data_IF_794259369745
#
_entry.id   IF_794259369745
#
_cell.length_a   1.000
_cell.length_b   1.000
_cell.length_c   1.000
_cell.angle_alpha   90.00
_cell.angle_beta   90.00
_cell.angle_gamma   90.00
#
_symmetry.space_group_name_H-M   'P 1'
#
loop_
_entity.id
_entity.type
_entity.pdbx_description
1 polymer ?
#
# COMPACT_ATOMS: atom_id res chain seq x y z
N UNK A 1 -2.52 3.28 -29.79
CA UNK A 1 -3.05 4.13 -28.82
C UNK A 1 -1.75 3.81 -27.71
N UNK A 2 -1.26 4.91 -27.92
CA UNK A 2 -0.20 4.41 -26.32
C UNK A 2 -0.56 4.69 -25.22
N UNK A 3 -0.64 3.35 -24.43
CA UNK A 3 -0.40 3.28 -22.72
C UNK A 3 -0.95 4.92 -21.93
N UNK A 4 -0.13 5.55 -22.29
CA UNK A 4 -0.74 7.19 -21.73
C UNK A 4 -1.85 7.43 -21.86
N UNK A 5 -2.22 7.09 -23.62
CA UNK A 5 -3.31 7.92 -24.00
C UNK A 5 -4.72 7.14 -23.46
N UNK A 6 -4.38 5.83 -23.57
CA UNK A 6 -5.56 4.48 -22.48
C UNK A 6 -5.74 5.43 -20.99
N UNK A 7 -4.76 5.66 -20.00
CA UNK A 7 -5.12 5.99 -19.06
C UNK A 7 -5.49 7.95 -19.29
N UNK A 8 -5.52 8.63 -20.12
CA UNK A 8 -6.14 9.92 -19.70
C UNK A 8 -7.49 9.76 -20.44
N UNK A 9 -7.83 8.67 -21.60
CA UNK A 9 -9.44 8.58 -22.03
C UNK A 9 -10.16 8.05 -20.41
N UNK A 10 -9.30 6.99 -19.60
CA UNK A 10 -9.58 6.20 -18.66
C UNK A 10 -10.56 7.44 -17.39
N UNK A 11 -9.37 8.50 -17.49
CA UNK A 11 -9.76 9.42 -16.25
C UNK A 11 -10.64 10.65 -16.60
N UNK A 12 -10.60 10.76 -17.82
CA UNK A 12 -12.37 11.30 -18.46
C UNK A 12 -13.10 10.77 -18.56
N UNK A 13 -13.01 8.78 -18.73
CA UNK A 13 -14.40 8.36 -18.23
C UNK A 13 -14.79 8.38 -17.25
N UNK A 14 -14.26 8.71 -15.79
CA UNK A 14 -14.63 9.14 -14.68
C UNK A 14 -15.11 10.33 -14.57
N UNK A 15 -14.48 11.25 -14.98
CA UNK A 15 -15.16 12.52 -14.96
C UNK A 15 -16.74 12.68 -16.20
N UNK A 16 -16.70 11.91 -16.94
CA UNK A 16 -17.65 11.72 -17.66
C UNK A 16 -18.88 11.55 -17.15
N UNK A 17 -18.58 10.67 -16.15
CA UNK A 17 -19.21 9.73 -14.77
C UNK A 17 -19.92 10.62 -13.75
N UNK A 18 -19.34 11.46 -13.87
CA UNK A 18 -19.61 13.08 -12.68
C UNK A 18 -19.00 12.72 -11.44
N UNK A 19 -17.77 11.60 -11.40
CA UNK A 19 -16.81 10.80 -10.55
C UNK A 19 -15.19 10.88 -10.26
N UNK A 20 -14.52 11.05 -9.21
CA UNK A 20 -12.94 10.96 -9.73
C UNK A 20 -12.30 9.61 -8.98
N UNK A 21 -11.73 8.90 -9.52
CA UNK A 21 -10.77 7.68 -8.66
C UNK A 21 -10.71 8.09 -7.91
N UNK A 22 -10.09 7.45 -6.60
CA UNK A 22 -8.99 7.58 -6.26
C UNK A 22 -7.66 6.64 -6.05
N UNK A 23 -6.45 7.20 -5.89
CA UNK A 23 -5.49 6.85 -6.39
C UNK A 23 -4.24 6.90 -4.89
N UNK A 24 -3.98 6.06 -4.52
CA UNK A 24 -2.56 5.77 -3.93
C UNK A 24 -1.46 5.12 -3.81
N UNK A 25 -0.26 5.17 -3.24
CA UNK A 25 1.29 4.73 -3.26
C UNK A 25 1.54 4.04 -1.76
N UNK A 26 2.04 2.94 -2.26
CA UNK A 26 2.30 2.07 -1.00
C UNK A 26 4.00 1.64 -1.62
N UNK A 27 5.43 1.39 -0.87
CA UNK A 27 6.25 0.67 -0.93
C UNK A 27 6.56 -0.09 0.03
N UNK A 28 6.63 -1.61 -0.47
CA UNK A 28 7.21 -1.85 0.60
C UNK A 28 8.54 -2.72 0.87
N UNK A 29 8.91 -3.08 1.74
CA UNK A 29 10.10 -3.79 2.65
C UNK A 29 10.81 -2.48 3.63
N UNK A 30 10.16 -1.87 3.50
CA UNK A 30 10.87 -0.84 4.15
C UNK A 30 11.62 -1.26 5.62
N UNK A 31 12.49 -0.84 5.99
CA UNK A 31 12.78 -1.47 7.34
C UNK A 31 14.54 -0.39 7.85
N UNK A 32 15.08 -0.38 7.22
CA UNK A 32 16.52 0.92 7.76
C UNK A 32 16.82 1.59 6.60
N UNK A 33 17.54 3.06 7.20
CA UNK A 33 17.99 3.83 5.69
C UNK A 33 18.65 3.65 4.98
N UNK A 34 18.62 3.47 3.51
CA UNK A 34 19.09 2.92 2.50
C UNK A 34 19.08 4.00 0.96
N UNK A 35 20.30 3.80 0.54
CA UNK A 35 20.18 5.24 -0.95
C UNK A 35 18.62 4.98 -1.56
N UNK A 36 18.83 3.50 -1.40
CA UNK A 36 17.29 3.58 -2.51
C UNK A 36 15.92 4.22 -1.49
N UNK A 37 15.98 4.08 -0.60
CA UNK A 37 14.73 4.95 0.15
C UNK A 37 15.32 6.11 0.29
N UNK A 38 16.55 6.20 0.13
CA UNK A 38 16.86 7.95 0.52
C UNK A 38 16.27 8.60 -1.08
N UNK A 39 16.60 8.24 -2.12
CA UNK A 39 15.78 8.15 -3.35
C UNK A 39 14.09 8.59 -3.71
N UNK A 40 13.56 6.77 -2.93
CA UNK A 40 12.15 6.86 -2.72
C UNK A 40 11.77 8.65 -2.38
N UNK A 41 12.60 8.49 -1.26
CA UNK A 41 12.20 10.03 -0.33
C UNK A 41 12.18 11.16 -1.16
N UNK A 42 13.02 11.51 -1.88
CA UNK A 42 13.46 12.59 -2.60
C UNK A 42 12.10 12.39 -4.07
N UNK A 43 12.09 11.56 -4.53
CA UNK A 43 10.82 11.52 -5.65
C UNK A 43 9.81 12.05 -4.68
N UNK A 44 9.26 11.63 -3.44
CA UNK A 44 7.87 11.84 -3.05
C UNK A 44 8.05 13.38 -2.78
N UNK A 45 9.00 13.73 -2.19
CA UNK A 45 9.48 15.18 -1.86
C UNK A 45 9.07 16.28 -3.29
N UNK A 46 9.74 15.61 -4.29
CA UNK A 46 9.48 16.25 -5.35
C UNK A 46 8.28 16.36 -6.31
N UNK A 47 7.70 14.85 -5.97
CA UNK A 47 6.05 14.75 -6.99
C UNK A 47 5.23 15.45 -5.71
N UNK A 48 5.19 15.47 -4.98
CA UNK A 48 4.68 16.19 -3.84
C UNK A 48 3.42 14.64 -3.40
N UNK A 49 3.66 13.69 -3.98
CA UNK A 49 2.77 12.38 -3.47
C UNK A 49 2.66 11.62 -2.38
N UNK A 50 1.52 11.52 -1.63
CA UNK A 50 1.77 10.90 -0.29
C UNK A 50 2.32 9.75 -0.49
N UNK A 51 2.84 8.68 0.38
CA UNK A 51 3.96 7.59 0.50
C UNK A 51 3.44 6.76 1.56
N UNK A 52 3.11 5.92 1.71
CA UNK A 52 2.86 4.58 2.34
C UNK A 52 3.92 3.68 2.23
N UNK A 53 4.96 3.78 3.86
CA UNK A 53 5.83 2.62 3.83
C UNK A 53 5.57 0.73 4.36
N UNK A 54 5.35 0.28 4.15
CA UNK A 54 4.66 -0.90 4.81
C UNK A 54 6.56 -1.53 5.44
N UNK A 55 6.79 -1.24 6.75
CA UNK A 55 7.86 -1.59 7.54
C UNK A 55 8.11 -2.90 8.26
N UNK A 56 8.79 -3.67 7.89
CA UNK A 56 8.99 -4.63 8.40
C UNK A 56 9.73 -4.48 9.62
N UNK A 57 8.69 -5.20 11.09
CA UNK A 57 8.79 -4.69 12.16
C UNK A 57 10.36 -5.14 12.66
N UNK A 58 11.15 -6.57 12.83
CA UNK A 58 11.93 -7.35 13.30
C UNK A 58 13.13 -6.57 12.73
N UNK A 59 13.13 -5.62 11.51
CA UNK A 59 14.34 -5.05 11.02
C UNK A 59 14.32 -3.72 10.94
N UNK A 60 13.55 -3.35 11.80
CA UNK A 60 12.59 -1.65 11.75
C UNK A 60 14.16 -1.23 12.36
N UNK A 61 14.80 0.00 12.19
CA UNK A 61 16.11 0.45 13.12
C UNK A 61 15.61 2.46 13.31
N UNK A 62 16.54 2.28 14.18
CA UNK A 62 16.25 4.08 14.73
C UNK A 62 17.02 5.06 13.32
N UNK A 63 17.61 4.27 12.86
CA UNK A 63 17.98 4.84 11.23
C UNK A 63 16.80 5.53 10.26
N UNK A 64 15.82 4.48 9.84
CA UNK A 64 14.76 4.60 9.84
C UNK A 64 13.99 5.68 10.17
N UNK A 65 13.82 5.41 11.85
CA UNK A 65 13.04 6.94 12.42
C UNK A 65 13.68 8.63 12.56
N UNK A 66 15.00 8.18 12.25
CA UNK A 66 15.44 9.38 11.76
C UNK A 66 15.22 9.51 10.17
N UNK A 67 15.60 9.15 9.91
CA UNK A 67 14.94 9.84 7.93
C UNK A 67 13.79 10.02 7.96
N UNK A 68 12.70 9.51 8.49
CA UNK A 68 11.28 10.01 8.48
C UNK A 68 10.83 11.17 9.51
N UNK A 69 11.43 11.97 10.44
CA UNK A 69 11.46 12.54 11.33
C UNK A 69 11.47 13.99 10.39
N UNK A 70 11.87 14.27 9.21
CA UNK A 70 11.67 15.56 8.51
C UNK A 70 10.64 15.13 7.61
N UNK A 71 9.77 14.45 7.38
CA UNK A 71 8.64 14.00 6.11
C UNK A 71 7.73 13.60 6.99
N UNK A 72 6.55 14.84 7.47
CA UNK A 72 5.38 14.14 8.05
C UNK A 72 4.01 13.46 7.20
N UNK A 73 4.62 14.21 5.80
CA UNK A 73 3.48 12.92 4.84
C UNK A 73 3.86 11.42 4.57
N UNK A 74 4.80 11.03 4.75
CA UNK A 74 5.35 9.44 4.81
C UNK A 74 4.47 8.90 6.22
N UNK A 75 3.21 8.39 5.51
CA UNK A 75 2.72 7.16 6.40
C UNK A 75 3.74 5.61 6.87
N UNK A 76 3.19 4.94 7.72
CA UNK A 76 3.97 3.93 8.03
C UNK A 76 3.09 3.20 8.17
N UNK A 77 3.05 1.64 7.55
CA UNK A 77 1.92 0.31 8.10
C UNK A 77 3.19 -0.62 8.07
N UNK A 78 2.46 -1.33 8.85
CA UNK A 78 2.96 -2.66 9.19
C UNK A 78 3.56 -4.18 8.66
N UNK A 79 4.41 -4.26 7.73
CA UNK A 79 4.59 -5.22 6.69
C UNK A 79 5.11 -6.59 7.43
N UNK A 80 4.07 -7.36 7.76
CA UNK A 80 4.14 -8.68 8.73
C UNK A 80 4.15 -8.35 10.12
N UNK A 81 5.71 -9.47 10.16
CA UNK A 81 6.47 -9.25 11.55
C UNK A 81 8.37 -9.28 10.93
N UNK A 82 8.43 -10.23 10.92
CA UNK A 82 9.91 -10.89 9.96
C UNK A 82 10.28 -10.92 8.35
N UNK A 83 9.24 -10.93 8.01
CA UNK A 83 8.97 -11.06 6.02
C UNK A 83 9.86 -12.20 5.95
N UNK A 84 9.20 -13.80 7.31
CA UNK A 84 9.96 -14.79 7.16
C UNK A 84 8.99 -15.45 6.38
N UNK A 85 9.23 -16.78 5.38
CA UNK A 85 8.16 -17.66 4.84
C UNK A 85 8.40 -18.82 6.08
N UNK A 86 7.18 -19.21 6.42
CA UNK A 86 7.11 -20.64 7.03
C UNK A 86 6.14 -21.35 6.35
N UNK A 87 5.96 -21.40 4.86
CA UNK A 87 4.90 -22.06 3.95
C UNK A 87 6.11 -23.45 3.48
N UNK A 88 5.77 -24.54 3.73
CA UNK A 88 6.56 -25.63 2.74
C UNK A 88 7.07 -25.08 0.97
N UNK A 89 8.41 -25.98 0.91
CA UNK A 89 9.03 -25.26 -0.37
C UNK A 89 8.02 -25.58 -1.35
N UNK A 90 7.23 -26.45 -1.52
CA UNK A 90 6.08 -26.81 -2.59
C UNK A 90 5.14 -25.56 -2.47
N UNK A 91 4.81 -25.26 -1.24
CA UNK A 91 4.20 -23.80 -1.21
C UNK A 91 4.59 -22.35 -1.81
N UNK A 92 3.46 -21.74 -1.97
CA UNK A 92 3.90 -19.74 -2.03
C UNK A 92 3.97 -19.82 -0.64
N UNK A 93 5.09 -18.67 -0.83
CA UNK A 93 5.75 -18.36 0.31
C UNK A 93 4.57 -17.61 1.02
N UNK A 94 4.30 -17.41 2.66
CA UNK A 94 3.92 -16.75 3.58
C UNK A 94 4.41 -16.32 4.84
N UNK A 95 4.34 -15.41 5.47
CA UNK A 95 4.77 -15.35 6.86
C UNK A 95 4.00 -15.95 7.69
N UNK A 96 2.14 -14.96 7.38
CA UNK A 96 0.72 -15.03 8.14
C UNK A 96 0.13 -15.95 7.44
N UNK A 97 0.65 -17.61 7.42
CA UNK A 97 0.18 -18.76 7.24
C UNK A 97 -0.40 -19.86 7.99
N UNK A 98 -1.13 -20.58 7.50
CA UNK A 98 -2.13 -21.86 8.88
C UNK A 98 -0.59 -22.69 9.44
N UNK A 99 0.49 -22.53 8.65
CA UNK A 99 1.69 -23.06 9.29
C UNK A 99 2.33 -23.21 10.48
N UNK A 100 1.49 -21.96 11.06
CA UNK A 100 1.99 -21.91 12.66
C UNK A 100 1.05 -21.48 13.90
N UNK A 101 1.29 -21.62 14.87
CA UNK A 101 0.08 -21.72 16.08
C UNK A 101 -0.20 -20.30 15.81
N UNK A 102 -1.62 -19.95 15.74
CA UNK A 102 -2.32 -18.58 15.24
C UNK A 102 -2.05 -17.63 15.92
N UNK A 103 -1.77 -17.88 17.49
CA UNK A 103 -1.27 -17.12 18.93
C UNK A 103 0.31 -16.71 18.75
N UNK A 104 0.62 -17.33 18.43
CA UNK A 104 2.22 -17.25 17.83
C UNK A 104 2.54 -15.95 17.24
N UNK A 105 2.09 -16.03 15.84
CA UNK A 105 1.22 -15.08 14.98
C UNK A 105 1.20 -13.75 15.03
N UNK A 106 0.23 -14.15 16.25
CA UNK A 106 -0.66 -12.78 16.73
C UNK A 106 -0.01 -12.21 17.85
N UNK A 107 0.90 -12.73 18.27
CA UNK A 107 2.01 -12.05 19.52
C UNK A 107 2.61 -11.42 18.49
N UNK A 108 3.42 -12.02 17.73
CA UNK A 108 4.46 -11.37 16.47
C UNK A 108 3.64 -10.20 16.08
N UNK A 109 2.60 -10.17 15.47
CA UNK A 109 1.91 -8.81 14.94
C UNK A 109 1.99 -7.96 16.16
N UNK A 110 1.46 -8.31 17.24
CA UNK A 110 1.03 -7.49 18.43
C UNK A 110 2.39 -6.90 18.67
N UNK A 111 3.40 -7.43 18.71
CA UNK A 111 4.73 -7.19 19.33
C UNK A 111 5.57 -6.09 18.20
N UNK A 112 5.19 -6.28 16.97
CA UNK A 112 5.82 -5.65 15.77
C UNK A 112 4.96 -4.14 16.06
N UNK A 113 3.40 -4.38 16.25
CA UNK A 113 2.87 -2.82 16.57
C UNK A 113 3.46 -2.54 17.18
N UNK A 114 3.60 -2.34 18.32
CA UNK A 114 3.95 -1.97 19.31
C UNK A 114 5.48 -1.70 19.41
N UNK A 115 6.50 -2.02 18.98
CA UNK A 115 7.68 -1.38 18.31
C UNK A 115 7.89 -0.43 17.30
N UNK A 116 6.49 -0.08 16.26
CA UNK A 116 6.46 0.47 15.21
C UNK A 116 6.27 1.37 15.45
N UNK A 117 5.30 1.37 16.64
CA UNK A 117 4.74 2.64 17.13
C UNK A 117 5.61 3.66 18.07
N UNK A 118 6.39 3.27 18.98
CA UNK A 118 6.95 3.38 19.96
C UNK A 118 8.21 3.91 18.67
N UNK A 119 8.67 3.25 17.62
CA UNK A 119 9.70 4.22 17.08
C UNK A 119 9.33 5.20 16.34
N UNK A 120 7.98 5.05 15.49
CA UNK A 120 7.79 5.70 14.39
C UNK A 120 6.34 6.76 14.78
N UNK A 121 5.97 7.01 15.99
CA UNK A 121 4.92 7.14 16.64
C UNK A 121 3.71 7.77 16.00
N UNK A 122 3.49 8.45 15.62
CA UNK A 122 1.95 9.33 14.69
C UNK A 122 2.15 8.68 13.27
N UNK A 123 3.42 8.53 12.80
CA UNK A 123 3.31 8.10 11.26
C UNK A 123 3.42 6.40 11.52
N UNK A 124 3.26 5.80 12.23
CA UNK A 124 2.64 4.54 12.39
C UNK A 124 1.17 4.42 12.36
N UNK A 125 0.80 3.82 11.46
CA UNK A 125 -0.82 3.38 10.97
C UNK A 125 -1.18 2.07 11.67
N UNK A 126 -2.54 1.84 12.60
CA UNK A 126 -2.67 0.40 12.76
C UNK A 126 -3.07 -0.37 11.60
N UNK A 127 -2.38 0.01 10.68
CA UNK A 127 -2.97 -1.13 9.15
C UNK A 127 -1.85 -2.50 9.05
N UNK A 128 -2.17 -3.62 8.30
CA UNK A 128 -1.54 -4.62 8.49
C UNK A 128 -1.23 -5.03 6.57
N UNK A 129 0.08 -4.95 6.53
CA UNK A 129 0.65 -5.23 5.18
C UNK A 129 1.00 -6.67 5.24
N UNK A 130 0.21 -7.56 4.68
CA UNK A 130 0.60 -9.30 4.93
C UNK A 130 2.06 -9.16 3.90
N UNK A 131 2.96 -9.62 4.29
CA UNK A 131 4.50 -10.28 3.47
C UNK A 131 3.81 -11.01 2.10
N UNK A 132 3.99 -10.77 0.73
CA UNK A 132 3.80 -11.41 -0.31
C UNK A 132 2.39 -11.10 -0.64
N UNK A 133 2.03 -10.38 0.09
CA UNK A 133 0.28 -10.36 0.35
C UNK A 133 -0.73 -11.10 0.63
N UNK A 134 -0.36 -12.30 1.19
CA UNK A 134 -1.04 -13.45 1.71
C UNK A 134 -0.84 -13.42 3.59
N UNK A 135 -2.07 -13.92 3.45
CA UNK A 135 -2.86 -13.99 4.84
C UNK A 135 -4.20 -14.95 4.99
N UNK A 136 -3.36 -15.79 6.06
CA UNK A 136 -4.26 -16.78 6.42
C UNK A 136 -5.97 -16.13 6.82
N UNK A 137 -7.52 -16.75 5.85
CA UNK A 137 -8.50 -16.15 6.39
C UNK A 137 -9.16 -15.69 7.64
N UNK A 138 -8.32 -17.25 8.69
CA UNK A 138 -9.01 -17.49 9.49
C UNK A 138 -7.82 -16.54 10.77
N UNK A 139 -6.93 -15.32 10.48
CA UNK A 139 -6.08 -14.58 11.25
C UNK A 139 -7.05 -13.22 11.11
N UNK A 140 -7.60 -12.71 9.80
CA UNK A 140 -8.01 -11.21 9.65
C UNK A 140 -9.27 -11.18 10.22
N UNK A 141 -10.47 -11.73 11.25
CA UNK A 141 -11.05 -11.41 12.37
C UNK A 141 -10.65 -10.97 13.43
N UNK A 142 -9.33 -11.17 13.65
CA UNK A 142 -8.60 -11.56 14.89
C UNK A 142 -7.90 -10.02 15.10
N UNK A 143 -7.49 -9.20 14.12
CA UNK A 143 -6.22 -7.95 13.80
C UNK A 143 -7.24 -6.61 14.75
N UNK A 144 -8.93 -6.97 14.55
CA UNK A 144 -8.64 -5.55 15.35
C UNK A 144 -8.45 -5.60 17.07
N UNK A 145 -8.39 -6.89 17.56
CA UNK A 145 -8.92 -7.23 18.99
C UNK A 145 -7.10 -7.14 18.96
N UNK A 146 -6.16 -6.98 18.53
CA UNK A 146 -4.28 -6.98 18.60
C UNK A 146 -4.00 -5.58 18.01
N UNK A 147 -5.27 -4.56 18.02
CA UNK A 147 -5.00 -3.06 17.59
C UNK A 147 -4.70 -2.67 16.16
N UNK A 148 -4.83 -3.67 15.21
CA UNK A 148 -5.35 -3.17 13.75
C UNK A 148 -6.68 -2.77 13.25
N UNK A 149 -6.45 -1.58 12.50
CA UNK A 149 -8.11 -1.13 11.87
C UNK A 149 -7.60 -1.20 10.55
N UNK A 150 -6.57 -1.49 9.89
CA UNK A 150 -6.49 -1.53 8.48
C UNK A 150 -6.15 -2.54 7.83
N UNK A 151 -5.86 -3.22 7.13
CA UNK A 151 -5.55 -4.21 6.15
C UNK A 151 -5.51 -3.74 4.43
N UNK A 152 -4.15 -3.97 4.10
CA UNK A 152 -3.47 -4.02 2.78
C UNK A 152 -2.77 -4.93 2.22
N UNK A 153 -3.61 -5.87 1.22
CA UNK A 153 -3.15 -6.52 0.55
C UNK A 153 -3.22 -6.29 -1.20
N UNK A 154 -3.44 -7.18 -1.89
CA UNK A 154 -3.14 -6.79 -3.50
C UNK A 154 -4.09 -7.38 -4.07
N UNK A 155 -5.04 -6.86 -5.36
CA UNK A 155 -5.93 -7.04 -6.07
C UNK A 155 -7.78 -6.42 -5.45
N UNK A 156 -8.10 -6.60 -6.33
CA UNK A 156 -9.74 -6.09 -5.85
C UNK A 156 -10.16 -6.91 -4.32
N UNK A 157 -9.97 -5.62 -3.05
CA UNK A 157 -10.91 -6.34 -2.12
C UNK A 157 -11.99 -7.44 -1.86
N UNK A 158 -11.89 -7.90 -0.83
CA UNK A 158 -13.41 -8.91 -0.85
C UNK A 158 -14.52 -8.29 0.00
N UNK A 159 -14.34 -7.01 0.55
CA UNK A 159 -15.27 -6.23 1.42
C UNK A 159 -14.48 -4.89 1.67
N UNK A 160 -15.24 -3.74 1.84
CA UNK A 160 -14.80 -2.76 2.06
C UNK A 160 -14.36 -2.38 3.35
N UNK A 161 -15.37 -3.15 4.59
CA UNK A 161 -15.08 -3.52 6.07
C UNK A 161 -15.24 -5.28 6.73
N UNK A 162 -14.44 -5.33 7.63
CA UNK A 162 -14.68 -6.86 7.95
C UNK A 162 -14.50 -6.58 9.61
N UNK A 163 -15.68 -6.48 10.62
CA UNK A 163 -15.44 -6.16 12.20
C UNK A 163 -14.79 -4.99 12.43
N UNK A 164 -14.95 -3.69 11.42
CA UNK A 164 -14.23 -2.64 11.77
C UNK A 164 -13.15 -2.08 10.79
N UNK A 165 -12.10 -3.52 10.53
CA UNK A 165 -11.39 -3.61 9.61
C UNK A 165 -11.44 -3.02 8.51
N UNK A 166 -10.79 -1.94 7.87
CA UNK A 166 -10.43 -1.24 6.43
C UNK A 166 -10.13 -2.05 5.66
N UNK A 167 -10.57 -2.49 4.87
CA UNK A 167 -9.58 -3.21 3.56
C UNK A 167 -9.23 -2.00 2.48
N UNK A 168 -8.10 -1.68 2.32
CA UNK A 168 -7.62 -0.62 0.91
C UNK A 168 -6.44 -1.27 0.27
N UNK A 169 -6.45 -2.08 -0.50
CA UNK A 169 -5.15 -2.54 -1.29
C UNK A 169 -4.82 -1.72 -2.39
N UNK A 170 -3.22 -2.61 -3.20
CA UNK A 170 -2.91 -2.47 -3.96
C UNK A 170 -3.38 -3.41 -5.08
N UNK A 171 -2.87 -2.41 -6.33
CA UNK A 171 -3.56 -3.49 -7.75
C UNK A 171 -2.96 -3.40 -8.89
N UNK A 172 -1.31 -2.49 -8.57
CA UNK A 172 -0.67 -2.78 -9.53
C UNK A 172 0.80 -2.65 -9.16
N UNK A 173 1.66 -3.85 -9.41
CA UNK A 173 2.92 -3.85 -9.10
C UNK A 173 3.88 -3.77 -9.73
N UNK A 174 4.62 -2.64 -9.43
CA UNK A 174 5.89 -2.77 -10.71
C UNK A 174 6.74 -3.35 -10.90
N UNK A 175 6.85 -4.36 -10.24
CA UNK A 175 8.34 -5.01 -10.25
C UNK A 175 7.50 -6.61 -11.36
N UNK A 176 8.20 -7.21 -11.63
CA UNK A 176 7.79 -8.55 -12.30
C UNK A 176 8.60 -9.74 -11.55
N UNK A 177 7.61 -9.91 -10.67
CA UNK A 177 8.61 -11.31 -9.53
C UNK A 177 8.32 -12.85 -9.51
N UNK A 178 7.94 -12.93 -11.06
CA UNK A 178 8.11 -13.91 -11.92
C UNK A 178 8.97 -14.37 -13.29
N UNK A 179 9.27 -12.87 -14.09
CA UNK A 179 10.24 -13.07 -14.67
C UNK A 179 11.61 -12.35 -14.33
N UNK A 180 11.42 -11.22 -14.90
CA UNK A 180 12.88 -10.51 -14.52
C UNK A 180 13.10 -10.19 -13.14
N UNK A 181 12.28 -10.03 -12.16
CA UNK A 181 12.75 -9.49 -10.70
C UNK A 181 12.99 -8.05 -10.93
N UNK A 182 12.64 -7.33 -11.84
CA UNK A 182 12.91 -5.55 -12.30
C UNK A 182 11.40 -4.99 -12.65
N UNK A 183 11.91 -4.37 -13.12
CA UNK A 183 10.32 -3.41 -13.95
C UNK A 183 9.63 -4.36 -14.92
N UNK A 184 8.32 -4.10 -14.74
CA UNK A 184 7.36 -4.85 -15.39
C UNK A 184 7.13 -4.16 -16.71
N UNK A 185 7.83 -2.84 -17.03
CA UNK A 185 7.58 -2.11 -18.37
C UNK A 185 6.69 -1.18 -17.94
N UNK A 186 6.42 0.15 -18.83
CA UNK A 186 5.44 1.09 -18.86
C UNK A 186 4.38 0.60 -19.67
N UNK A 187 4.06 -0.58 -20.19
CA UNK A 187 3.01 -0.25 -21.14
C UNK A 187 2.22 -1.20 -20.10
N UNK A 188 3.04 -2.20 -19.62
CA UNK A 188 2.11 -3.51 -18.25
C UNK A 188 1.50 -2.63 -17.35
N UNK A 189 2.88 -1.70 -16.39
CA UNK A 189 2.42 -1.22 -15.60
C UNK A 189 0.80 -0.17 -15.88
N UNK A 190 1.10 0.65 -16.69
CA UNK A 190 0.16 1.22 -17.48
C UNK A 190 -1.47 0.61 -18.08
N UNK A 191 -1.54 -0.62 -18.61
CA UNK A 191 -1.93 -0.89 -18.88
C UNK A 191 -2.86 -1.91 -17.25
N UNK A 192 -2.36 -2.13 -16.36
CA UNK A 192 -2.64 -2.49 -15.20
C UNK A 192 -3.36 -1.87 -14.92
N UNK A 193 -3.22 -0.68 -14.87
CA UNK A 193 -3.65 0.77 -14.10
C UNK A 193 -4.73 1.32 -14.55
N UNK A 194 -5.12 1.44 -15.74
CA UNK A 194 -6.61 1.23 -16.76
C UNK A 194 -7.46 -0.07 -16.19
N UNK A 195 -6.85 -0.64 -16.15
CA UNK A 195 -7.80 -1.95 -15.75
C UNK A 195 -8.63 -1.94 -14.45
N UNK A 196 -7.22 -1.39 -13.28
CA UNK A 196 -7.99 -1.44 -12.52
C UNK A 196 -8.48 -0.64 -12.11
N UNK A 197 -8.69 0.71 -12.60
CA UNK A 197 -9.42 1.87 -12.73
C UNK A 197 -10.62 1.47 -13.59
N UNK A 198 -11.18 0.59 -14.26
CA UNK A 198 -11.69 0.57 -15.61
C UNK A 198 -12.62 -0.22 -14.41
N UNK A 199 -12.45 -1.03 -13.55
CA UNK A 199 -12.85 -2.24 -12.71
C UNK A 199 -13.78 -1.52 -11.62
N UNK A 200 -12.49 -0.39 -11.38
CA UNK A 200 -13.16 0.07 -9.92
C UNK A 200 -14.55 1.27 -10.12
N UNK A 201 -14.34 1.90 -11.22
CA UNK A 201 -14.91 2.84 -12.04
C UNK A 201 -16.44 2.01 -12.32
N UNK A 202 -16.58 0.82 -12.51
CA UNK A 202 -17.74 0.12 -13.31
C UNK A 202 -18.34 -1.54 -11.91
N UNK A 203 -17.72 -1.04 -10.91
CA UNK A 203 -18.35 -2.06 -9.99
C UNK A 203 -17.96 -1.76 -7.93
N UNK A 204 -16.80 -1.13 -7.97
CA UNK A 204 -16.30 -1.31 -6.60
C UNK A 204 -16.14 0.42 -6.03
N UNK A 205 -15.90 1.49 -7.05
CA UNK A 205 -15.50 2.76 -6.49
C UNK A 205 -13.96 2.13 -5.38
N UNK A 206 -13.34 1.39 -5.50
CA UNK A 206 -12.47 1.27 -4.67
C UNK A 206 -11.05 1.84 -4.64
N UNK A 207 -10.30 2.52 -3.70
CA UNK A 207 -9.18 2.86 -4.33
C UNK A 207 -8.12 2.55 -4.90
N UNK A 208 -7.67 2.69 -6.32
CA UNK A 208 -7.00 1.90 -6.68
C UNK A 208 -5.50 2.40 -6.64
N UNK A 209 -4.43 1.30 -6.27
CA UNK A 209 -3.04 1.39 -5.00
C UNK A 209 -2.02 1.06 -6.07
N UNK A 210 -0.95 1.90 -6.38
CA UNK A 210 0.55 1.36 -6.92
C UNK A 210 1.27 0.55 -5.80
N UNK A 211 1.99 -0.12 -6.27
CA UNK A 211 2.99 -0.60 -5.34
C UNK A 211 4.22 -1.04 -6.10
N UNK A 212 5.34 0.01 -5.38
CA UNK A 212 6.62 -0.24 -5.76
C UNK A 212 7.24 -0.55 -4.14
N UNK A 213 8.59 -1.20 -4.36
CA UNK A 213 9.53 -1.65 -3.68
C UNK A 213 10.82 -1.33 -4.23
N UNK A 214 11.60 0.17 -3.51
CA UNK A 214 12.51 0.74 -3.55
C UNK A 214 14.01 -0.48 -4.13
N UNK A 215 13.73 -0.98 -2.95
CA UNK A 215 15.14 -2.63 -2.97
C UNK A 215 15.11 -2.77 -4.61
N UNK A 216 14.15 -3.21 -5.14
CA UNK A 216 13.81 -3.93 -6.25
C UNK A 216 13.98 -3.21 -7.70
N UNK A 217 13.67 -1.64 -7.85
CA UNK A 217 13.46 -0.55 -8.72
C UNK A 217 15.03 -0.33 -9.19
N UNK A 218 15.09 -0.35 -10.60
CA UNK A 218 16.10 0.04 -11.48
C UNK A 218 16.05 0.86 -11.72
N UNK A 219 16.77 1.89 -12.69
CA UNK A 219 16.72 2.90 -13.24
C UNK A 219 15.25 4.02 -13.81
N UNK A 220 14.66 2.62 -14.63
CA UNK A 220 13.81 2.37 -15.30
C UNK A 220 12.60 2.39 -14.62
N UNK A 221 12.32 1.65 -13.69
CA UNK A 221 11.31 1.85 -12.95
C UNK A 221 10.91 2.76 -11.96
N UNK A 222 12.01 3.90 -11.96
CA UNK A 222 12.46 5.11 -10.84
C UNK A 222 11.59 6.24 -12.17
N UNK A 223 12.23 6.13 -13.65
CA UNK A 223 11.69 7.18 -14.46
C UNK A 223 10.29 6.95 -14.59
N UNK A 224 9.94 5.74 -14.70
CA UNK A 224 8.50 5.54 -14.99
C UNK A 224 7.70 5.88 -13.74
N UNK A 225 8.01 5.86 -12.58
CA UNK A 225 7.20 6.04 -10.97
C UNK A 225 7.00 7.58 -11.61
N UNK A 226 8.06 8.40 -11.49
CA UNK A 226 8.27 9.87 -11.63
C UNK A 226 7.53 10.45 -12.64
N UNK A 227 7.42 9.68 -14.00
CA UNK A 227 6.95 10.46 -14.97
C UNK A 227 4.83 10.21 -14.91
N UNK A 228 4.73 8.95 -13.72
CA UNK A 228 3.66 8.31 -13.70
C UNK A 228 3.02 9.76 -12.88
N UNK A 229 3.73 10.01 -11.73
CA UNK A 229 3.02 10.86 -10.88
C UNK A 229 3.07 12.20 -11.26
N UNK A 230 3.99 12.55 -12.39
CA UNK A 230 3.69 14.05 -13.05
C UNK A 230 2.60 14.15 -14.00
N UNK A 231 2.61 12.87 -14.66
CA UNK A 231 1.02 12.44 -15.19
C UNK A 231 -0.36 12.92 -14.35
N UNK A 232 -0.29 12.13 -13.41
CA UNK A 232 -1.64 11.84 -13.12
C UNK A 232 -1.83 12.92 -12.53
N UNK A 233 -0.83 14.12 -11.71
CA UNK A 233 -1.36 15.45 -11.60
C UNK A 233 -1.75 16.32 -12.88
N UNK A 234 -1.94 15.87 -14.18
CA UNK A 234 -2.36 16.56 -15.18
C UNK A 234 -3.54 15.90 -15.32
N UNK A 235 -3.84 14.73 -15.13
CA UNK A 235 -5.46 14.06 -15.02
C UNK A 235 -6.73 14.50 -14.28
N UNK A 236 -8.10 14.88 -15.12
CA UNK A 236 -8.73 15.17 -14.48
C UNK A 236 -9.73 13.91 -14.09
N UNK A 237 -10.13 13.53 -13.27
CA UNK A 237 -10.70 12.52 -12.56
C UNK A 237 -9.95 11.43 -11.82
N UNK A 238 -8.83 12.09 -11.62
CA UNK A 238 -7.81 10.83 -10.45
C UNK A 238 -7.81 11.91 -9.38
N UNK A 239 -7.60 11.37 -8.80
CA UNK A 239 -6.96 12.14 -7.05
C UNK A 239 -6.48 11.40 -5.94
N UNK A 240 -5.33 11.89 -6.24
CA UNK A 240 -4.56 11.25 -4.51
C UNK A 240 -4.39 11.44 -3.39
N UNK A 241 -4.56 10.06 -2.84
CA UNK A 241 -4.92 10.12 -1.57
C UNK A 241 -3.74 9.88 -0.46
N UNK A 242 -3.68 9.95 0.68
CA UNK A 242 -2.68 8.83 1.60
C UNK A 242 -3.22 7.92 2.08
N UNK A 243 -2.28 7.02 2.66
CA UNK A 243 -3.07 6.08 3.25
C UNK A 243 -3.87 6.66 4.75
N UNK A 244 -3.55 7.26 5.06
CA UNK A 244 -4.00 7.77 6.61
C UNK A 244 -5.25 8.38 6.24
N UNK A 245 -5.56 9.27 5.45
CA UNK A 245 -7.26 9.42 4.71
C UNK A 245 -7.90 8.22 4.34
N UNK A 246 -7.25 7.60 4.00
CA UNK A 246 -8.38 6.03 3.05
C UNK A 246 -8.46 5.19 4.00
N UNK A 247 -7.80 5.31 5.45
CA UNK A 247 -7.66 4.44 6.72
C UNK A 247 -7.96 5.14 7.95
N UNK A 248 -8.54 6.22 7.77
CA UNK A 248 -8.99 7.07 8.58
C UNK A 248 -10.59 6.29 8.71
N UNK A 249 -11.46 6.06 10.17
CA UNK A 249 -12.19 6.02 10.16
C UNK A 249 -13.53 7.08 9.41
N UNK A 250 -14.35 6.65 8.43
CA UNK A 250 -15.49 7.10 7.73
C UNK A 250 -16.44 7.23 9.07
N UNK A 251 -16.45 7.39 9.99
CA UNK A 251 -17.34 7.66 11.25
C UNK A 251 -17.88 9.35 11.94
N UNK A 252 -16.84 10.18 11.50
CA UNK A 252 -17.52 11.48 11.58
C UNK A 252 -17.94 12.34 10.80
N UNK A 253 -19.09 11.80 10.14
CA UNK A 253 -20.03 12.08 9.50
C UNK A 253 -21.94 11.32 9.99
N UNK A 254 -22.01 11.18 11.14
CA UNK A 254 -23.05 11.89 11.17
C UNK A 254 -23.24 12.42 13.32
N UNK A 255 -23.03 13.26 13.66
CA UNK A 255 -23.51 13.95 14.47
C UNK A 255 -23.56 15.36 14.99
N UNK A 256 -24.71 15.97 13.88
CA UNK A 256 -25.34 16.74 14.15
C UNK A 256 -26.89 16.10 13.99
N UNK A 257 -27.52 15.90 15.00
CA UNK A 257 -28.98 15.90 14.61
C UNK A 257 -29.67 15.53 16.09
N UNK A 258 -30.14 16.58 17.36
CA UNK A 258 -31.05 15.67 17.92
C UNK A 258 -30.03 16.46 19.19
N UNK A 259 -30.51 17.94 19.76
CA UNK A 259 -30.18 18.37 20.88
C UNK A 259 -30.38 19.73 21.24
#
# INVERSE_FOLDING_TARGET
MTSWQALAQEAARWCDCGRTADLWWRDDDAADRTAALDDLLALQHETSVPVALAVVPARATPGLAQCLSALPQVDVLQHGYAHVNHAPPAEKKVELGPYRPAMAVLGELGAGWLALERLLGQRALPVLVPPWNRIAPALVPTLPEIGFRGLSAFGARRRTRLRGLIEVNTHVDLIDWKGSRGFVGAEAALGNLVDALAAARLASMEPVGLLSHHLAMDATAWDFLRSMWEKVWTLPGLRLRSARELFADAGSATGEEGG
#
